data_IF_345884755667
#
_entry.id   IF_345884755667
#
_cell.length_a   1.000
_cell.length_b   1.000
_cell.length_c   1.000
_cell.angle_alpha   90.00
_cell.angle_beta   90.00
_cell.angle_gamma   90.00
#
_symmetry.space_group_name_H-M   'P 1'
#
loop_
_entity.id
_entity.type
_entity.pdbx_description
1 polymer ?
#
# COMPACT_ATOMS: atom_id res chain seq x y z
N UNK A 1 -50.78 -30.39 89.27
CA UNK A 1 -50.05 -29.53 88.40
C UNK A 1 -48.60 -29.88 88.73
N UNK A 2 -47.74 -29.21 87.06
CA UNK A 2 -46.43 -28.78 86.74
C UNK A 2 -45.92 -29.93 85.78
N UNK A 3 -46.02 -29.08 85.10
CA UNK A 3 -44.20 -29.02 83.81
C UNK A 3 -43.57 -29.41 82.95
N UNK A 4 -44.45 -29.69 81.83
CA UNK A 4 -43.75 -29.65 80.59
C UNK A 4 -42.37 -28.70 80.35
N UNK A 5 -41.41 -29.41 80.61
CA UNK A 5 -40.15 -29.66 80.36
C UNK A 5 -38.51 -30.55 79.91
N UNK A 6 -39.41 -31.39 79.66
CA UNK A 6 -38.74 -32.36 78.81
C UNK A 6 -38.09 -32.46 77.21
N UNK A 7 -39.17 -31.54 76.12
CA UNK A 7 -38.82 -31.65 74.45
C UNK A 7 -37.88 -30.32 74.51
N UNK A 8 -37.30 -29.76 74.80
CA UNK A 8 -35.99 -28.39 75.04
C UNK A 8 -34.73 -29.32 74.90
N UNK A 9 -34.66 -29.87 76.27
CA UNK A 9 -33.46 -30.54 76.77
C UNK A 9 -32.63 -31.63 75.53
N UNK A 10 -33.84 -32.41 74.86
CA UNK A 10 -33.28 -33.49 73.94
C UNK A 10 -32.96 -33.03 72.46
N UNK A 11 -33.43 -31.82 72.47
CA UNK A 11 -33.24 -30.80 70.98
C UNK A 11 -31.74 -30.26 71.05
N UNK A 12 -31.66 -29.79 72.29
CA UNK A 12 -30.24 -28.76 72.28
C UNK A 12 -29.26 -30.24 72.33
N UNK A 13 -29.47 -31.28 72.86
CA UNK A 13 -28.37 -32.51 73.02
C UNK A 13 -28.44 -33.20 71.57
N UNK A 14 -29.50 -33.16 70.81
CA UNK A 14 -29.41 -33.42 69.42
C UNK A 14 -28.57 -32.87 68.52
N UNK A 15 -28.63 -31.18 68.69
CA UNK A 15 -27.52 -30.49 68.46
C UNK A 15 -26.40 -30.59 68.63
N UNK A 16 -25.64 -30.61 69.72
CA UNK A 16 -24.27 -30.76 70.08
C UNK A 16 -24.25 -32.02 69.30
N UNK A 17 -24.89 -32.65 69.37
CA UNK A 17 -24.29 -34.68 69.13
C UNK A 17 -24.04 -34.38 67.43
N UNK A 18 -24.81 -33.51 66.68
CA UNK A 18 -24.55 -33.41 65.23
C UNK A 18 -23.18 -32.33 65.05
N UNK A 19 -22.99 -30.99 65.84
CA UNK A 19 -21.85 -30.51 65.59
C UNK A 19 -20.29 -31.61 65.92
N UNK A 20 -20.66 -32.20 66.66
CA UNK A 20 -19.26 -33.01 66.80
C UNK A 20 -19.09 -34.33 65.71
N UNK A 21 -20.36 -34.41 64.73
CA UNK A 21 -19.80 -35.41 63.55
C UNK A 21 -19.31 -34.56 62.49
N UNK A 22 -19.25 -33.16 61.87
CA UNK A 22 -18.61 -32.66 61.46
C UNK A 22 -17.24 -32.64 61.44
N UNK A 23 -16.73 -33.85 60.74
CA UNK A 23 -15.49 -33.76 60.41
C UNK A 23 -14.90 -32.50 59.58
N UNK A 24 -13.57 -31.96 59.81
CA UNK A 24 -13.34 -31.21 58.94
C UNK A 24 -12.40 -31.34 57.98
N UNK A 25 -13.13 -31.18 56.94
CA UNK A 25 -12.95 -31.21 55.41
C UNK A 25 -11.49 -30.39 54.99
N UNK A 26 -10.40 -31.49 55.36
CA UNK A 26 -9.09 -30.80 54.86
C UNK A 26 -8.83 -30.97 52.82
N UNK A 27 -9.15 -30.30 52.82
CA UNK A 27 -8.52 -29.59 51.52
C UNK A 27 -7.10 -29.86 51.50
N UNK A 28 -6.75 -31.07 50.87
CA UNK A 28 -5.43 -31.38 50.27
C UNK A 28 -4.91 -30.77 49.25
N UNK A 29 -4.17 -30.40 49.17
CA UNK A 29 -3.44 -29.63 47.78
C UNK A 29 -2.98 -30.61 47.03
N UNK A 30 -3.46 -31.66 45.86
CA UNK A 30 -3.05 -31.99 45.32
C UNK A 30 -1.99 -32.16 44.43
N UNK A 31 -1.29 -30.76 44.45
CA UNK A 31 -0.03 -30.45 44.38
C UNK A 31 0.00 -30.83 42.72
N UNK A 32 0.66 -29.69 41.60
CA UNK A 32 0.91 -29.81 39.95
C UNK A 32 0.97 -31.51 39.92
N UNK A 33 0.52 -32.19 39.52
CA UNK A 33 0.83 -33.46 39.00
C UNK A 33 0.59 -33.35 37.32
N UNK A 34 2.36 -32.56 37.14
CA UNK A 34 2.49 -32.59 35.55
C UNK A 34 3.57 -33.39 35.98
N UNK A 35 4.28 -34.14 34.91
CA UNK A 35 5.79 -34.87 34.88
C UNK A 35 6.58 -33.79 33.83
N UNK A 36 6.83 -32.79 34.49
CA UNK A 36 7.75 -32.01 33.72
C UNK A 36 8.74 -32.31 33.06
N UNK A 37 8.59 -32.64 31.86
CA UNK A 37 9.98 -33.46 30.65
C UNK A 37 11.01 -32.09 30.44
N UNK A 38 12.30 -32.44 30.41
CA UNK A 38 12.89 -31.30 29.80
C UNK A 38 12.76 -31.72 28.25
N UNK A 39 12.85 -30.55 27.88
CA UNK A 39 12.52 -30.06 26.60
C UNK A 39 13.81 -30.42 26.01
N UNK A 40 13.99 -31.91 25.22
CA UNK A 40 15.16 -32.37 24.63
C UNK A 40 15.50 -32.39 23.29
N UNK A 41 14.62 -31.26 22.48
CA UNK A 41 14.52 -30.97 21.08
C UNK A 41 15.85 -30.60 20.50
N UNK A 42 16.21 -31.13 19.18
CA UNK A 42 17.47 -30.81 18.29
C UNK A 42 17.29 -29.44 18.36
N UNK A 43 18.82 -28.92 18.67
CA UNK A 43 19.16 -27.70 18.26
C UNK A 43 18.48 -27.58 16.93
N UNK A 44 17.53 -26.58 16.38
CA UNK A 44 17.26 -26.72 14.77
C UNK A 44 17.99 -26.41 14.01
N UNK A 45 19.15 -25.40 14.02
CA UNK A 45 20.16 -24.95 13.95
C UNK A 45 21.18 -26.16 13.02
N UNK A 46 21.58 -26.94 14.19
CA UNK A 46 22.45 -28.13 13.54
C UNK A 46 21.58 -28.64 12.49
N UNK A 47 20.00 -28.91 12.66
CA UNK A 47 19.35 -29.50 12.00
C UNK A 47 19.90 -28.76 10.39
N UNK A 48 19.40 -27.61 10.48
CA UNK A 48 19.34 -26.95 9.24
C UNK A 48 20.70 -26.86 8.61
N UNK A 49 21.78 -26.89 9.29
CA UNK A 49 23.56 -27.35 8.84
C UNK A 49 23.64 -28.54 8.35
N UNK A 50 22.82 -29.35 8.92
CA UNK A 50 22.93 -30.95 8.26
C UNK A 50 22.02 -30.75 6.85
N UNK A 51 20.96 -29.98 6.58
CA UNK A 51 20.34 -30.07 5.56
C UNK A 51 20.97 -29.31 4.45
N UNK A 52 21.66 -28.45 4.66
CA UNK A 52 22.25 -27.42 3.96
C UNK A 52 23.70 -28.19 3.43
N UNK A 53 24.36 -28.51 4.55
CA UNK A 53 25.56 -29.34 3.90
C UNK A 53 25.52 -30.66 3.03
N UNK A 54 24.34 -31.17 3.29
CA UNK A 54 23.68 -32.52 2.24
C UNK A 54 23.29 -32.04 0.65
N UNK A 55 22.76 -31.19 0.62
CA UNK A 55 22.57 -30.14 -0.44
C UNK A 55 23.66 -29.78 -1.44
N UNK A 56 23.01 -30.10 -2.67
CA UNK A 56 23.95 -29.93 -3.85
C UNK A 56 23.59 -28.35 -4.50
N UNK A 57 23.60 -27.48 -3.70
CA UNK A 57 23.71 -26.31 -4.47
C UNK A 57 23.85 -26.10 -5.32
N UNK A 58 24.78 -26.84 -6.34
CA UNK A 58 25.27 -26.12 -7.50
C UNK A 58 24.47 -26.65 -8.88
N UNK A 59 23.85 -27.95 -8.77
CA UNK A 59 22.46 -28.15 -9.80
C UNK A 59 21.98 -27.05 -9.69
N UNK A 60 20.82 -26.83 -8.41
CA UNK A 60 20.27 -25.76 -7.83
C UNK A 60 20.29 -24.38 -8.30
N UNK A 61 21.67 -23.69 -8.86
CA UNK A 61 22.25 -22.98 -8.95
C UNK A 61 22.20 -22.67 -10.32
N UNK A 62 22.32 -23.96 -10.92
CA UNK A 62 22.49 -23.80 -12.69
C UNK A 62 20.92 -24.04 -13.01
N UNK A 63 20.57 -24.83 -12.50
CA UNK A 63 18.65 -24.88 -12.53
C UNK A 63 17.53 -23.54 -12.48
N UNK A 64 18.49 -22.85 -11.72
CA UNK A 64 17.75 -21.39 -10.88
C UNK A 64 18.49 -20.27 -12.11
N UNK A 65 19.80 -20.40 -12.67
CA UNK A 65 20.03 -19.55 -13.53
C UNK A 65 19.57 -19.95 -15.31
N UNK A 66 19.63 -20.95 -15.49
CA UNK A 66 18.40 -21.03 -16.87
C UNK A 66 17.30 -21.00 -16.65
N UNK A 67 16.37 -21.43 -15.54
CA UNK A 67 15.25 -20.56 -15.22
C UNK A 67 15.00 -19.28 -15.48
N UNK A 68 15.47 -18.35 -14.93
CA UNK A 68 15.91 -16.48 -14.51
C UNK A 68 16.03 -16.42 -16.00
N UNK A 69 17.17 -16.94 -16.93
CA UNK A 69 17.21 -16.75 -18.11
C UNK A 69 16.43 -16.82 -18.85
N UNK A 70 15.94 -18.03 -19.17
CA UNK A 70 14.20 -18.23 -19.92
C UNK A 70 12.81 -17.64 -19.33
N UNK A 71 13.06 -17.36 -17.85
CA UNK A 71 12.00 -16.89 -18.01
C UNK A 71 11.51 -15.83 -18.67
N UNK A 72 12.49 -14.79 -18.76
CA UNK A 72 12.15 -13.26 -19.61
C UNK A 72 11.50 -13.72 -21.29
N UNK A 73 12.57 -14.69 -21.56
CA UNK A 73 12.04 -15.29 -23.12
C UNK A 73 10.51 -15.93 -23.25
N UNK A 74 10.18 -16.26 -22.20
CA UNK A 74 8.52 -16.78 -21.71
C UNK A 74 7.87 -15.73 -21.46
N UNK A 75 7.76 -14.46 -21.02
CA UNK A 75 6.99 -13.79 -20.63
C UNK A 75 5.90 -13.79 -21.88
N UNK A 76 4.57 -13.89 -21.27
CA UNK A 76 3.17 -13.47 -22.20
C UNK A 76 3.38 -11.89 -23.01
N UNK A 77 3.49 -12.52 -24.25
CA UNK A 77 3.25 -11.33 -25.35
C UNK A 77 1.29 -11.11 -25.20
N UNK A 78 1.58 -9.66 -24.80
CA UNK A 78 0.03 -8.77 -25.17
C UNK A 78 0.23 -7.93 -26.85
N UNK A 79 -0.95 -8.55 -27.24
CA UNK A 79 -0.85 -7.63 -28.44
C UNK A 79 -1.96 -6.35 -28.95
N UNK A 80 -1.67 -5.27 -28.31
CA UNK A 80 -2.23 -4.03 -28.21
C UNK A 80 -1.66 -3.55 -30.02
N UNK A 81 -2.85 -2.91 -30.60
CA UNK A 81 -2.70 -2.22 -31.86
C UNK A 81 -1.29 -0.53 -31.91
N UNK A 82 -1.05 -0.91 -32.86
CA UNK A 82 0.00 0.51 -33.37
C UNK A 82 -0.82 1.62 -32.93
N UNK A 83 -0.32 3.00 -32.38
CA UNK A 83 -0.63 3.88 -32.59
C UNK A 83 -1.17 4.69 -33.68
N UNK A 84 -1.72 4.91 -34.23
CA UNK A 84 -2.38 5.84 -35.59
C UNK A 84 -2.20 7.41 -35.35
N UNK A 85 -2.34 7.54 -34.39
CA UNK A 85 -2.32 9.33 -33.77
C UNK A 85 -1.16 9.33 -32.93
N UNK A 86 -0.81 10.68 -33.16
CA UNK A 86 -0.50 11.01 -31.56
C UNK A 86 -1.26 11.96 -31.06
N UNK A 87 -1.99 11.69 -29.41
CA UNK A 87 -2.41 12.29 -28.87
C UNK A 87 -2.67 11.79 -27.33
N UNK A 88 -3.15 12.84 -26.56
CA UNK A 88 -2.63 12.74 -24.81
C UNK A 88 -3.92 12.72 -24.55
N UNK A 89 -4.39 11.73 -23.88
CA UNK A 89 -5.03 11.43 -22.83
C UNK A 89 -5.14 12.02 -21.60
N UNK A 90 -5.83 12.59 -20.52
CA UNK A 90 -5.61 13.22 -19.52
C UNK A 90 -7.12 12.49 -18.92
N UNK A 91 -6.22 11.53 -17.76
CA UNK A 91 -6.97 11.34 -16.52
C UNK A 91 -6.81 11.62 -15.14
N UNK A 92 -7.66 12.31 -14.62
CA UNK A 92 -7.78 12.42 -13.26
C UNK A 92 -7.65 10.61 -12.41
N UNK A 93 -7.09 10.98 -11.64
CA UNK A 93 -6.85 9.61 -10.43
C UNK A 93 -7.32 9.74 -9.04
N UNK A 94 -7.77 10.81 -8.94
CA UNK A 94 -7.97 10.87 -7.88
C UNK A 94 -9.57 10.42 -7.23
N UNK A 95 -8.99 10.29 -5.61
CA UNK A 95 -10.39 9.08 -5.19
C UNK A 95 -11.24 9.19 -4.44
N UNK A 96 -12.51 9.37 -4.05
CA UNK A 96 -13.04 9.66 -3.09
C UNK A 96 -13.06 8.96 -2.15
N UNK A 97 -12.58 8.90 -0.73
CA UNK A 97 -12.51 8.66 0.49
C UNK A 97 -14.30 8.14 1.02
N UNK A 98 -13.87 6.76 1.21
CA UNK A 98 -15.19 6.15 1.33
C UNK A 98 -16.01 5.83 2.72
N UNK A 99 -14.46 5.77 3.39
CA UNK A 99 -14.80 5.71 5.19
C UNK A 99 -13.45 6.77 5.82
N UNK A 100 -13.61 6.83 6.90
CA UNK A 100 -13.05 7.71 7.79
C UNK A 100 -11.88 6.87 7.69
N UNK A 101 -10.56 7.70 7.48
CA UNK A 101 -8.90 7.00 7.66
C UNK A 101 -8.36 8.10 8.68
N UNK A 102 -8.26 6.49 9.46
CA UNK A 102 -7.10 6.92 10.60
C UNK A 102 -5.58 6.93 10.54
N UNK A 103 -4.75 7.78 10.77
CA UNK A 103 -3.37 7.23 10.79
C UNK A 103 -3.30 6.74 12.34
N UNK A 104 -2.75 5.47 12.08
CA UNK A 104 -1.57 4.62 12.93
C UNK A 104 -0.53 5.41 13.76
N UNK A 105 -1.03 5.07 15.24
CA UNK A 105 -0.30 5.46 16.40
C UNK A 105 0.15 4.73 17.36
N UNK A 106 1.60 5.09 17.46
CA UNK A 106 2.45 4.16 18.58
C UNK A 106 2.42 4.37 19.77
N UNK A 107 2.17 3.87 20.67
CA UNK A 107 2.45 4.42 22.21
C UNK A 107 4.05 3.80 22.15
N UNK A 108 4.53 4.76 22.51
CA UNK A 108 6.41 4.15 22.75
C UNK A 108 6.59 3.86 23.87
N UNK A 109 5.45 4.07 25.11
CA UNK A 109 5.66 3.72 26.00
C UNK A 109 4.75 2.28 26.93
N UNK A 110 3.87 2.12 26.46
CA UNK A 110 3.28 0.64 26.21
C UNK A 110 3.49 -0.38 24.92
N UNK A 111 4.59 -0.16 23.91
CA UNK A 111 4.61 -0.69 22.74
C UNK A 111 3.39 -0.98 21.72
N UNK A 112 2.23 -0.72 22.19
CA UNK A 112 1.45 -0.87 21.22
C UNK A 112 0.73 0.11 20.20
N UNK A 113 0.75 -0.40 18.98
CA UNK A 113 0.26 0.16 17.45
C UNK A 113 -0.83 0.31 17.34
N UNK A 114 -1.93 0.70 18.34
CA UNK A 114 -3.12 1.05 17.77
C UNK A 114 -3.84 1.20 19.00
N UNK A 115 -3.05 1.98 20.15
CA UNK A 115 -4.17 2.63 21.00
C UNK A 115 -4.34 4.27 20.82
N UNK A 116 -5.13 3.95 20.40
CA UNK A 116 -6.41 5.48 19.72
C UNK A 116 -5.95 6.97 19.92
N UNK A 117 -4.87 7.42 19.35
CA UNK A 117 -4.97 8.84 19.26
C UNK A 117 -5.51 8.92 17.99
N UNK A 118 -7.35 9.00 17.48
CA UNK A 118 -7.69 8.80 16.81
C UNK A 118 -7.09 10.30 15.57
N UNK A 119 -5.99 10.16 14.99
CA UNK A 119 -5.61 11.76 14.27
C UNK A 119 -6.20 10.99 12.60
N UNK A 120 -7.51 11.49 12.63
CA UNK A 120 -7.98 11.78 11.44
C UNK A 120 -7.39 12.23 10.11
N UNK A 121 -6.77 11.17 9.46
CA UNK A 121 -6.19 11.23 7.87
C UNK A 121 -6.90 11.83 7.16
N UNK A 122 -7.99 11.47 6.50
CA UNK A 122 -9.15 11.94 5.69
C UNK A 122 -10.27 11.76 6.20
N UNK A 123 -11.71 12.58 6.13
CA UNK A 123 -12.84 12.18 6.48
C UNK A 123 -13.49 11.26 5.33
N UNK A 124 -14.68 10.54 5.34
CA UNK A 124 -15.31 9.91 3.92
C UNK A 124 -15.91 10.96 3.40
N UNK A 125 -15.82 10.69 2.22
CA UNK A 125 -16.22 12.36 1.07
C UNK A 125 -15.36 13.14 0.92
N UNK A 126 -13.74 12.67 1.56
CA UNK A 126 -13.11 13.75 0.71
C UNK A 126 -12.80 13.33 -0.45
N UNK A 127 -12.13 14.55 -1.31
CA UNK A 127 -11.23 13.61 -2.14
C UNK A 127 -10.24 14.18 -2.18
N UNK A 128 -9.65 13.35 -2.19
CA UNK A 128 -7.66 12.77 -2.14
C UNK A 128 -6.93 12.61 -3.89
N UNK A 129 -6.15 13.37 -4.16
CA UNK A 129 -5.16 13.43 -5.44
C UNK A 129 -4.22 12.84 -4.87
N UNK A 130 -3.33 11.39 -5.20
CA UNK A 130 -1.92 10.89 -4.31
C UNK A 130 -0.79 11.67 -5.30
N UNK A 131 -1.18 11.82 -6.79
CA UNK A 131 -0.13 12.59 -6.87
C UNK A 131 -0.01 14.23 -6.89
N UNK A 132 -1.10 14.96 -6.40
CA UNK A 132 -0.79 15.92 -6.37
C UNK A 132 -0.06 16.35 -4.97
N UNK A 133 0.17 15.48 -4.09
CA UNK A 133 0.72 15.81 -2.61
C UNK A 133 2.27 14.83 -2.64
N UNK A 134 2.96 14.10 -4.56
CA UNK A 134 3.64 13.70 -4.17
C UNK A 134 5.19 14.71 -4.88
N UNK A 135 6.15 14.67 -4.59
CA UNK A 135 7.20 15.42 -5.16
C UNK A 135 8.01 15.06 -6.12
N UNK A 136 7.63 16.25 -7.47
CA UNK A 136 8.12 15.94 -8.63
C UNK A 136 9.07 15.25 -8.84
N UNK A 137 10.10 15.00 -8.13
CA UNK A 137 11.59 14.24 -8.18
C UNK A 137 11.52 12.95 -8.21
N UNK A 138 10.37 12.60 -6.92
CA UNK A 138 9.43 11.05 -6.41
C UNK A 138 8.82 10.00 -8.03
N UNK A 139 8.50 10.95 -8.99
CA UNK A 139 7.78 10.17 -9.93
C UNK A 139 8.20 9.69 -11.19
N UNK A 140 8.37 8.38 -11.18
CA UNK A 140 8.67 7.85 -12.59
C UNK A 140 7.69 7.69 -13.47
N UNK A 141 7.93 7.86 -14.54
CA UNK A 141 7.21 8.15 -16.00
C UNK A 141 7.65 6.22 -16.76
N UNK A 142 6.70 6.24 -17.61
CA UNK A 142 6.56 4.90 -17.96
C UNK A 142 6.48 4.84 -19.67
N UNK A 143 7.35 4.41 -20.06
CA UNK A 143 7.28 4.06 -21.94
C UNK A 143 7.07 2.91 -22.31
N UNK A 144 5.68 2.65 -22.64
CA UNK A 144 5.45 0.83 -23.04
C UNK A 144 5.43 0.90 -24.84
N UNK A 145 6.30 0.00 -25.12
CA UNK A 145 6.36 -0.25 -26.74
C UNK A 145 6.18 -1.73 -26.73
N UNK A 146 6.15 -2.29 -27.78
CA UNK A 146 6.39 -3.49 -28.76
C UNK A 146 7.68 -3.84 -29.22
N UNK A 147 8.47 -4.67 -28.18
CA UNK A 147 9.82 -5.05 -29.11
C UNK A 147 9.83 -6.08 -30.57
N UNK A 148 8.68 -6.53 -30.81
CA UNK A 148 8.23 -7.48 -31.75
C UNK A 148 8.54 -6.32 -33.34
N UNK A 149 7.72 -5.29 -33.04
CA UNK A 149 8.14 -4.22 -34.20
C UNK A 149 8.88 -3.45 -34.27
N UNK A 150 9.68 -3.76 -35.55
CA UNK A 150 11.42 -2.85 -35.80
C UNK A 150 10.75 -0.96 -35.27
N UNK A 151 9.99 -0.98 -35.98
CA UNK A 151 9.86 0.65 -35.84
C UNK A 151 10.14 0.97 -34.62
N UNK A 152 9.13 0.22 -33.42
CA UNK A 152 9.12 0.99 -31.99
C UNK A 152 10.38 0.00 -31.39
N UNK A 153 10.71 -0.79 -31.96
CA UNK A 153 12.60 -1.09 -31.31
C UNK A 153 13.28 -0.47 -31.57
N UNK A 154 13.19 0.40 -32.82
CA UNK A 154 14.29 1.64 -33.19
C UNK A 154 14.75 2.69 -32.15
N UNK A 155 13.02 3.31 -32.27
CA UNK A 155 12.79 4.26 -31.19
C UNK A 155 13.08 4.48 -29.88
N UNK A 156 12.67 3.53 -29.60
CA UNK A 156 13.19 3.08 -27.56
C UNK A 156 14.71 2.97 -27.53
N UNK A 157 15.01 2.56 -28.30
CA UNK A 157 16.69 2.38 -28.58
C UNK A 157 17.22 3.81 -28.60
N UNK A 158 16.72 4.74 -29.31
CA UNK A 158 17.34 6.32 -29.30
C UNK A 158 16.79 6.77 -28.03
N UNK A 159 15.71 6.44 -27.60
CA UNK A 159 15.32 7.12 -26.20
C UNK A 159 16.15 6.39 -25.28
N UNK A 160 16.51 5.26 -25.21
CA UNK A 160 17.73 4.91 -23.97
C UNK A 160 19.15 5.51 -23.97
N UNK A 161 19.70 6.01 -25.72
CA UNK A 161 20.56 6.33 -25.53
C UNK A 161 20.94 7.90 -25.00
N UNK A 162 19.31 8.12 -25.18
CA UNK A 162 19.78 10.17 -24.30
C UNK A 162 19.65 10.29 -22.99
N UNK A 163 19.47 8.85 -22.47
CA UNK A 163 19.81 8.66 -21.01
C UNK A 163 18.74 9.71 -20.13
N UNK A 164 17.29 9.63 -20.24
CA UNK A 164 16.53 10.21 -19.93
C UNK A 164 15.99 10.01 -18.55
N UNK A 165 16.40 10.91 -17.27
CA UNK A 165 15.96 10.55 -16.09
C UNK A 165 14.64 10.18 -15.63
N UNK A 166 14.22 9.67 -15.17
CA UNK A 166 12.65 9.08 -14.36
C UNK A 166 11.84 8.47 -15.38
N UNK A 167 12.64 7.64 -16.60
CA UNK A 167 12.08 6.98 -18.09
C UNK A 167 12.32 5.46 -17.69
N UNK A 168 11.08 4.60 -17.22
CA UNK A 168 10.91 3.77 -17.11
C UNK A 168 10.67 2.95 -18.56
N UNK A 169 11.21 1.88 -18.89
CA UNK A 169 10.94 1.21 -20.06
C UNK A 169 10.02 -0.08 -20.05
N UNK A 170 8.74 0.19 -20.60
CA UNK A 170 8.29 -0.92 -20.49
C UNK A 170 8.14 -1.94 -22.17
N UNK A 171 8.26 -3.20 -22.02
CA UNK A 171 7.99 -3.57 -23.11
C UNK A 171 6.87 -4.66 -23.06
N UNK A 172 5.84 -4.75 -23.85
CA UNK A 172 4.75 -5.87 -23.84
C UNK A 172 4.53 -7.06 -24.53
N UNK A 173 5.68 -7.43 -25.39
CA UNK A 173 6.18 -8.15 -26.22
C UNK A 173 7.93 -8.69 -26.88
N UNK A 174 8.09 -10.00 -26.78
CA UNK A 174 9.65 -10.30 -27.31
C UNK A 174 10.80 -10.28 -25.93
N UNK A 175 11.59 -10.85 -25.90
CA UNK A 175 12.68 -10.74 -24.92
C UNK A 175 13.26 -9.46 -24.40
N UNK A 176 12.44 -9.33 -22.92
CA UNK A 176 12.58 -8.09 -22.29
C UNK A 176 14.67 -8.38 -21.96
N UNK A 177 15.17 -9.50 -21.63
CA UNK A 177 16.09 -9.81 -20.86
C UNK A 177 17.18 -9.76 -21.60
N UNK A 178 16.89 -9.94 -22.92
CA UNK A 178 17.90 -9.36 -24.27
C UNK A 178 18.47 -7.78 -24.26
N UNK A 179 17.16 -7.18 -24.07
CA UNK A 179 17.38 -5.51 -24.84
C UNK A 179 17.66 -5.31 -23.21
N UNK A 180 17.43 -5.68 -22.31
CA UNK A 180 18.03 -5.19 -20.88
C UNK A 180 19.15 -5.24 -20.47
N UNK A 181 19.93 -6.39 -21.07
CA UNK A 181 21.49 -6.37 -20.96
C UNK A 181 22.36 -6.12 -22.25
N UNK A 182 21.81 -5.74 -23.60
CA UNK A 182 22.13 -4.94 -24.50
C UNK A 182 22.51 -4.21 -23.97
N UNK A 183 21.69 -2.83 -23.38
CA UNK A 183 21.37 -1.87 -23.24
C UNK A 183 21.76 -0.91 -21.60
N UNK A 184 22.33 -2.27 -20.94
CA UNK A 184 22.94 -2.16 -19.47
C UNK A 184 21.68 -1.15 -18.54
N UNK A 185 20.55 -1.53 -18.97
CA UNK A 185 19.50 -1.03 -18.25
C UNK A 185 18.18 -1.83 -17.88
N UNK A 186 17.64 -1.72 -16.71
CA UNK A 186 16.04 -2.71 -16.53
C UNK A 186 15.43 -2.35 -17.46
N UNK A 187 15.07 -3.30 -18.05
CA UNK A 187 13.36 -2.89 -18.92
C UNK A 187 13.17 -3.89 -18.23
N UNK A 188 10.87 -3.58 -17.84
CA UNK A 188 10.45 -4.16 -17.58
C UNK A 188 9.10 -5.05 -17.97
N UNK A 189 8.28 -5.68 -17.71
CA UNK A 189 7.35 -6.11 -18.06
C UNK A 189 5.81 -5.73 -17.82
N UNK A 190 4.94 -5.29 -18.32
CA UNK A 190 4.42 -4.49 -17.45
C UNK A 190 3.47 -5.98 -17.28
N UNK A 191 2.39 -5.79 -16.00
CA UNK A 191 1.50 -6.68 -16.04
C UNK A 191 0.43 -6.14 -16.62
N UNK A 192 -0.92 -7.59 -17.04
CA UNK A 192 -1.86 -7.05 -17.84
C UNK A 192 -2.92 -6.03 -16.83
N UNK A 193 -3.08 -6.16 -15.63
CA UNK A 193 -3.56 -5.43 -14.73
C UNK A 193 -3.18 -3.85 -15.03
N UNK A 194 -1.92 -3.64 -15.41
CA UNK A 194 -1.58 -2.17 -15.39
C UNK A 194 -1.85 -1.88 -16.86
N UNK A 195 -2.27 -2.65 -17.78
CA UNK A 195 -2.05 -1.83 -18.98
C UNK A 195 -3.77 -1.12 -18.94
N UNK A 196 -4.52 -2.48 -18.09
CA UNK A 196 -5.72 -2.21 -18.41
C UNK A 196 -6.18 -0.98 -17.07
N UNK A 197 -5.36 -0.60 -16.12
CA UNK A 197 -5.85 0.61 -14.83
C UNK A 197 -5.71 1.93 -15.72
N UNK A 198 -4.42 1.81 -16.72
CA UNK A 198 -4.26 2.82 -17.22
C UNK A 198 -4.77 3.37 -18.48
N UNK A 199 -5.49 2.14 -18.72
CA UNK A 199 -6.52 2.40 -20.01
C UNK A 199 -5.68 2.52 -21.33
N UNK A 200 -4.47 1.99 -21.84
CA UNK A 200 -3.81 1.77 -22.64
C UNK A 200 -3.92 1.09 -24.02
N UNK A 201 -4.44 1.80 -24.56
CA UNK A 201 -5.35 1.19 -26.22
C UNK A 201 -4.35 0.89 -27.11
N UNK A 202 -3.16 1.72 -27.30
CA UNK A 202 -2.27 1.39 -28.35
C UNK A 202 -1.02 1.61 -27.82
N UNK A 203 0.11 1.12 -28.41
CA UNK A 203 1.80 1.35 -27.98
C UNK A 203 2.18 1.76 -29.46
N UNK A 204 3.49 2.81 -29.51
CA UNK A 204 4.37 3.04 -28.01
C UNK A 204 3.58 4.12 -27.12
N UNK A 205 3.33 4.06 -25.98
CA UNK A 205 2.77 4.86 -24.95
C UNK A 205 3.76 5.62 -24.25
N UNK A 206 3.44 7.42 -23.62
CA UNK A 206 4.04 7.34 -22.68
C UNK A 206 3.13 7.63 -21.36
N UNK A 207 3.56 7.16 -20.20
CA UNK A 207 2.20 7.42 -18.94
C UNK A 207 3.21 8.64 -18.35
N UNK A 208 2.95 10.22 -17.92
CA UNK A 208 3.37 10.88 -17.22
C UNK A 208 2.40 11.41 -15.89
N UNK A 209 2.93 12.43 -15.40
CA UNK A 209 1.54 14.05 -14.98
C UNK A 209 2.32 14.89 -15.52
N UNK A 210 0.70 15.49 -15.66
CA UNK A 210 1.13 17.06 -16.07
C UNK A 210 1.52 17.77 -15.08
N UNK A 211 2.13 18.86 -16.03
CA UNK A 211 2.18 20.36 -15.21
C UNK A 211 1.12 21.53 -15.48
N UNK A 212 1.04 22.60 -14.96
CA UNK A 212 0.45 23.61 -14.64
C UNK A 212 -1.52 23.23 -15.27
N UNK A 213 -1.59 23.71 -15.85
CA UNK A 213 -2.95 23.43 -16.03
C UNK A 213 -3.20 21.73 -15.42
N UNK A 214 -2.55 20.73 -16.18
CA UNK A 214 -2.94 19.67 -16.04
C UNK A 214 -2.47 19.10 -14.36
N UNK A 215 -1.86 19.85 -13.70
CA UNK A 215 -1.33 19.32 -12.57
C UNK A 215 -2.59 18.49 -11.73
N UNK A 216 -1.85 17.17 -11.71
CA UNK A 216 -2.60 16.60 -10.88
C UNK A 216 -3.08 15.35 -11.62
N UNK A 217 -3.08 15.86 -12.95
CA UNK A 217 -3.45 14.65 -13.85
C UNK A 217 -2.80 13.85 -14.23
N UNK A 218 -2.68 13.02 -14.94
CA UNK A 218 -1.62 11.89 -15.09
C UNK A 218 -2.31 12.20 -16.81
N UNK A 219 -0.94 12.00 -17.91
CA UNK A 219 -1.01 12.32 -19.09
C UNK A 219 -1.10 10.65 -19.49
N UNK A 220 -1.49 10.23 -20.78
CA UNK A 220 -1.20 9.33 -21.46
C UNK A 220 -1.37 9.26 -22.60
N UNK A 221 -0.13 9.30 -23.35
CA UNK A 221 0.23 9.87 -24.80
C UNK A 221 0.62 8.47 -25.53
N UNK A 222 -0.35 8.76 -26.38
CA UNK A 222 0.12 7.96 -27.88
C UNK A 222 0.67 7.93 -28.87
N UNK A 223 2.06 7.99 -28.93
CA UNK A 223 2.85 8.05 -30.26
C UNK A 223 2.79 7.52 -31.43
N UNK A 224 2.40 8.33 -32.76
CA UNK A 224 2.34 8.10 -33.98
C UNK A 224 3.62 7.24 -34.19
N UNK A 225 4.33 6.62 -34.46
CA UNK A 225 5.91 6.19 -35.25
C UNK A 225 5.32 6.67 -36.66
N UNK A 226 6.33 6.85 -37.48
CA UNK A 226 8.18 7.38 -36.92
C UNK A 226 7.85 8.49 -36.38
N UNK A 227 8.35 9.30 -35.12
CA UNK A 227 8.44 9.82 -34.26
C UNK A 227 10.00 10.10 -33.43
N UNK A 228 10.40 11.37 -33.80
CA UNK A 228 11.29 12.00 -33.06
C UNK A 228 11.47 12.07 -31.30
N UNK A 229 12.73 11.42 -30.72
CA UNK A 229 12.86 11.73 -29.24
C UNK A 229 12.54 13.37 -29.21
N UNK A 230 12.52 14.31 -29.53
CA UNK A 230 11.73 15.26 -29.02
C UNK A 230 10.37 15.29 -28.92
N UNK A 231 9.34 14.53 -29.66
CA UNK A 231 8.27 14.61 -29.04
C UNK A 231 7.72 13.56 -27.85
N UNK A 232 9.13 12.96 -27.26
CA UNK A 232 8.98 12.05 -25.81
C UNK A 232 9.07 13.82 -24.91
N UNK A 233 10.00 14.55 -24.89
CA UNK A 233 10.17 15.71 -24.23
C UNK A 233 9.05 16.42 -24.67
N UNK A 234 8.22 16.72 -25.31
CA UNK A 234 7.42 17.65 -25.54
C UNK A 234 5.89 16.89 -24.83
N UNK A 235 5.98 15.39 -25.02
CA UNK A 235 4.46 14.72 -24.18
C UNK A 235 4.91 14.68 -23.44
N UNK A 236 6.26 14.87 -22.15
CA UNK A 236 6.75 14.46 -21.01
C UNK A 236 5.83 14.91 -19.46
N UNK A 237 4.76 16.11 -20.25
CA UNK A 237 3.49 16.91 -19.48
C UNK A 237 2.62 16.75 -19.91
N UNK A 238 2.53 15.68 -20.77
CA UNK A 238 1.45 15.62 -21.72
C UNK A 238 1.45 16.95 -22.88
N UNK A 239 1.15 16.35 -24.19
CA UNK A 239 1.06 17.07 -25.30
C UNK A 239 -0.25 18.26 -25.12
N UNK A 240 -0.41 19.23 -25.03
CA UNK A 240 -1.44 20.47 -25.15
C UNK A 240 -2.57 20.07 -26.27
N UNK A 241 -3.42 19.50 -25.62
CA UNK A 241 -5.06 19.62 -26.91
C UNK A 241 -4.82 21.26 -27.51
N UNK A 242 -4.84 20.86 -28.76
CA UNK A 242 -4.91 21.49 -29.92
C UNK A 242 -6.39 22.23 -30.01
N UNK A 243 -6.91 22.73 -28.84
CA UNK A 243 -8.37 23.63 -28.69
C UNK A 243 -8.57 23.64 -26.97
N UNK A 244 -8.11 22.99 -25.52
CA UNK A 244 -8.93 23.23 -24.60
C UNK A 244 -8.18 24.12 -23.74
N UNK A 245 -9.35 24.93 -23.42
CA UNK A 245 -9.29 26.09 -22.06
C UNK A 245 -9.36 25.45 -21.11
N UNK A 246 -8.15 26.50 -20.09
CA UNK A 246 -8.31 25.65 -18.80
C UNK A 246 -9.10 25.27 -17.93
N UNK A 247 -8.86 24.59 -17.42
CA UNK A 247 -9.88 23.35 -16.85
C UNK A 247 -10.29 24.14 -15.50
N UNK A 248 -11.79 24.55 -14.79
CA UNK A 248 -12.17 25.40 -14.06
C UNK A 248 -11.29 25.23 -12.55
N UNK A 249 -10.99 26.29 -12.32
CA UNK A 249 -10.12 26.34 -10.81
C UNK A 249 -11.11 25.95 -9.59
N UNK A 250 -10.19 24.84 -8.97
CA UNK A 250 -11.47 24.37 -8.07
C UNK A 250 -11.32 25.69 -7.36
N UNK A 251 -12.60 26.16 -7.00
CA UNK A 251 -13.44 27.12 -6.51
C UNK A 251 -12.52 27.60 -5.10
N UNK A 252 -11.98 28.52 -4.84
CA UNK A 252 -11.13 28.92 -3.40
C UNK A 252 -12.51 28.67 -2.27
N UNK A 253 -12.50 28.19 -1.64
CA UNK A 253 -13.85 28.91 -0.55
C UNK A 253 -13.17 29.71 0.09
N UNK A 254 -13.22 31.04 -0.33
CA UNK A 254 -12.89 31.96 0.44
C UNK A 254 -12.90 32.18 1.80
N UNK A 255 -12.66 32.06 2.84
CA UNK A 255 -12.95 32.24 3.95
C UNK A 255 -12.99 33.65 4.28
N UNK A 256 -14.42 33.71 4.68
CA UNK A 256 -15.14 34.79 5.07
C UNK A 256 -15.18 34.81 6.78
N UNK A 257 -13.71 35.70 6.85
CA UNK A 257 -13.75 36.06 8.81
C UNK A 257 -15.21 36.86 8.98
N UNK A 258 -15.44 36.80 9.61
CA UNK A 258 -16.71 36.95 10.56
C UNK A 258 -16.14 38.33 10.67
N UNK A 259 -16.82 39.34 9.99
CA UNK A 259 -16.23 40.88 11.08
C UNK A 259 -17.29 40.50 12.51
N UNK A 260 -16.34 41.00 13.04
CA UNK A 260 -16.49 40.83 14.79
C UNK A 260 -17.16 42.33 14.96
N UNK A 261 -18.30 42.64 14.78
CA UNK A 261 -19.08 43.76 15.40
C UNK A 261 -19.86 43.66 16.66
N UNK A 262 -19.63 44.90 17.31
CA UNK A 262 -20.78 45.32 18.31
C UNK A 262 -20.22 44.46 20.55
N UNK A 263 -19.34 44.98 20.97
CA UNK A 263 -20.21 46.86 21.51
C UNK A 263 -21.25 46.12 22.85
N UNK A 264 -20.78 45.97 24.09
CA UNK A 264 -22.01 46.26 25.19
C UNK A 264 -20.91 45.98 26.05
N UNK A 265 -20.66 46.89 27.08
CA UNK A 265 -20.61 47.00 28.65
C UNK A 265 -19.75 48.30 28.90
N UNK A 266 -20.36 49.73 29.14
CA UNK A 266 -19.92 50.80 29.41
C UNK A 266 -21.43 51.35 30.25
N UNK A 267 -21.73 51.11 31.64
CA UNK A 267 -22.52 51.90 32.63
C UNK A 267 -22.12 50.64 33.88
N UNK A 268 -21.91 51.26 35.49
CA UNK A 268 -21.97 52.02 35.64
C UNK A 268 -21.29 52.34 37.28
N UNK A 269 -21.00 53.12 37.83
CA UNK A 269 -20.98 53.36 39.59
C UNK A 269 -19.48 53.12 39.76
N UNK A 270 -18.74 54.83 40.19
CA UNK A 270 -18.72 55.16 41.97
C UNK A 270 -18.52 54.19 42.74
N UNK A 271 -17.41 54.32 43.18
CA UNK A 271 -17.40 54.88 44.59
C UNK A 271 -15.94 55.09 45.32
N UNK A 272 -15.46 56.21 45.85
CA UNK A 272 -14.35 56.19 47.35
C UNK A 272 -13.00 55.82 46.81
#
# INVERSE_FOLDING_TARGET
MLRIRVKHTLFSVAALAALSLAHPAQAVDLGVEGQVYEVIEEDFRVTLMRLVARHDWSTDQEELKESAQDYTKNLPSYMLPRADVTRTRWKDVGIVVSEDIYLPWVDWQSGSVFAPGKVLAAQAGTYLNPIAKMPAAGIERLFIFDGTDPAQMSFARELLKQNVEQLSFMMIAGDVGELSSEVGRPIYHPAPSMLEKFHVEAVPTLIGFGRGPHQGHMAITEIKLPADSSVVKEAWFGLGDAGEVAPPQPAVLTETTPAADQQDAQQDGATE
#
